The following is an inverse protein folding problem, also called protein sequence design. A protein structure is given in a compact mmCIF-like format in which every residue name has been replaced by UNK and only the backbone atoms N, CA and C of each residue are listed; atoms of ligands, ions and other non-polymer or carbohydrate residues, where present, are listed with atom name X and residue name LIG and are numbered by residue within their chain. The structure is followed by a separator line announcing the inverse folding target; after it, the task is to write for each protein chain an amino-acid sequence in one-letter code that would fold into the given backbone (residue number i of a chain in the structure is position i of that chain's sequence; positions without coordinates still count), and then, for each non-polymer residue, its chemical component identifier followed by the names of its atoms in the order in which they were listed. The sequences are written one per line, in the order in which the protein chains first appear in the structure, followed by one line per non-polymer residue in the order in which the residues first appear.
data_IF_525235912542
#
_entry.id   IF_525235912542
#
_cell.length_a   1.000
_cell.length_b   1.000
_cell.length_c   1.000
_cell.angle_alpha   90.00
_cell.angle_beta   90.00
_cell.angle_gamma   90.00
#
_symmetry.space_group_name_H-M   'P 1'
#
loop_
_entity.id
_entity.type
_entity.pdbx_description
1 polymer ?
#
# COMPACT_ATOMS: atom_id res chain seq x y z
N UNK A 1 35.52 55.96 -22.17
CA UNK A 1 34.25 55.07 -22.48
C UNK A 1 34.04 54.18 -21.43
N UNK A 2 33.38 54.55 -20.09
CA UNK A 2 32.65 54.37 -19.12
C UNK A 2 32.05 52.86 -18.99
N UNK A 3 32.98 52.08 -18.40
CA UNK A 3 32.77 50.71 -18.12
C UNK A 3 31.29 50.95 -17.69
N UNK A 4 30.21 50.44 -17.79
CA UNK A 4 29.03 50.20 -17.23
C UNK A 4 29.15 49.04 -15.80
N UNK A 5 29.51 49.79 -14.63
CA UNK A 5 29.42 48.75 -14.04
C UNK A 5 27.78 48.66 -13.26
N UNK A 6 27.93 47.19 -13.40
CA UNK A 6 26.79 46.41 -13.68
C UNK A 6 26.07 45.69 -12.30
N UNK A 7 25.24 47.08 -11.63
CA UNK A 7 24.68 46.76 -10.26
C UNK A 7 23.85 45.05 -10.55
N UNK A 8 23.82 44.31 -9.50
CA UNK A 8 23.02 43.41 -9.45
C UNK A 8 21.99 43.69 -8.87
N UNK A 9 20.98 43.38 -8.75
CA UNK A 9 19.76 43.45 -7.95
C UNK A 9 19.50 42.93 -7.00
N UNK A 10 19.18 42.97 -6.20
CA UNK A 10 18.83 42.49 -4.66
C UNK A 10 17.70 41.92 -4.18
N UNK A 11 17.70 40.63 -3.88
CA UNK A 11 16.15 40.21 -3.55
C UNK A 11 16.43 39.45 -2.41
N UNK A 12 14.76 40.39 -1.39
CA UNK A 12 14.76 39.40 -0.27
C UNK A 12 14.15 38.45 -0.22
N UNK A 13 14.77 37.58 0.73
CA UNK A 13 14.08 36.28 0.37
C UNK A 13 13.23 36.04 1.96
N UNK A 14 12.35 37.13 2.35
CA UNK A 14 11.51 37.07 3.35
C UNK A 14 10.32 38.03 2.84
N UNK A 15 10.03 39.03 2.37
CA UNK A 15 9.22 39.82 1.77
C UNK A 15 9.11 40.15 -0.31
N UNK A 16 9.99 39.40 -0.55
CA UNK A 16 9.97 39.39 -1.78
C UNK A 16 10.48 40.68 -2.89
N UNK A 17 10.82 41.75 -2.23
CA UNK A 17 11.28 43.01 -2.22
C UNK A 17 12.56 42.88 -3.07
N UNK A 18 12.48 43.52 -4.15
CA UNK A 18 13.79 43.68 -5.18
C UNK A 18 14.31 45.17 -4.77
N UNK A 19 15.45 45.75 -4.61
CA UNK A 19 15.83 46.57 -4.81
C UNK A 19 17.95 46.51 -5.46
N UNK A 20 18.49 47.72 -5.82
CA UNK A 20 19.49 48.20 -6.28
C UNK A 20 20.49 48.47 -4.92
N UNK A 21 21.75 48.03 -4.38
CA UNK A 21 22.38 48.40 -3.58
C UNK A 21 23.13 49.99 -4.01
N UNK A 22 23.01 50.89 -3.17
CA UNK A 22 22.96 52.24 -3.37
C UNK A 22 24.82 52.35 -3.40
N UNK A 23 25.62 51.14 -2.48
CA UNK A 23 27.25 51.04 -2.40
C UNK A 23 27.71 49.70 -2.12
N UNK A 24 28.53 49.83 -2.53
CA UNK A 24 29.72 48.25 -2.86
C UNK A 24 29.38 47.32 -1.34
N UNK A 25 28.85 47.53 -0.61
CA UNK A 25 28.61 46.51 0.76
C UNK A 25 27.36 45.63 0.74
N UNK A 26 27.53 44.85 1.28
CA UNK A 26 26.13 43.85 1.08
C UNK A 26 25.10 44.75 2.42
N UNK A 27 24.05 45.27 2.33
CA UNK A 27 22.68 46.00 3.19
C UNK A 27 22.81 44.72 4.36
N UNK A 28 23.01 45.35 5.24
CA UNK A 28 22.43 44.65 6.57
C UNK A 28 21.18 44.10 6.87
N UNK A 29 20.42 45.07 6.66
CA UNK A 29 18.79 44.90 6.45
C UNK A 29 17.93 44.78 5.27
N UNK A 30 17.25 44.03 4.94
CA UNK A 30 16.39 44.49 3.79
C UNK A 30 15.63 46.23 3.96
N UNK A 31 15.33 46.86 2.49
CA UNK A 31 14.95 47.73 3.00
C UNK A 31 13.43 47.91 3.48
N UNK A 32 12.79 47.49 2.86
CA UNK A 32 11.63 47.07 2.87
C UNK A 32 10.96 46.77 4.52
N UNK A 33 11.23 45.13 4.61
CA UNK A 33 10.79 44.34 5.70
C UNK A 33 11.89 44.56 7.29
N UNK A 34 12.77 45.58 6.98
CA UNK A 34 14.03 45.13 7.69
C UNK A 34 14.96 43.88 8.40
N UNK A 35 14.02 42.95 7.83
CA UNK A 35 15.22 42.17 8.67
C UNK A 35 16.13 42.08 7.95
N UNK A 36 17.22 41.37 9.21
CA UNK A 36 18.42 40.79 9.06
C UNK A 36 18.87 39.29 8.56
N UNK A 37 18.04 38.47 8.14
CA UNK A 37 17.95 37.39 7.62
C UNK A 37 17.50 37.27 6.08
N UNK A 38 17.27 38.72 5.59
CA UNK A 38 16.87 38.63 3.74
C UNK A 38 17.22 38.02 3.18
N UNK A 39 19.00 38.20 3.57
CA UNK A 39 19.61 36.99 2.17
C UNK A 39 19.61 35.33 2.55
N UNK A 40 19.07 35.05 3.53
CA UNK A 40 19.20 33.83 3.77
C UNK A 40 18.79 32.49 3.13
N UNK A 41 19.29 31.85 2.40
CA UNK A 41 18.46 31.03 1.68
C UNK A 41 17.56 29.99 2.26
N UNK A 42 17.96 29.89 3.51
CA UNK A 42 16.65 28.85 4.79
C UNK A 42 15.33 29.39 4.33
N UNK A 43 15.28 30.66 4.16
CA UNK A 43 13.65 31.13 3.79
C UNK A 43 13.39 30.87 2.71
N UNK A 44 13.90 30.67 1.43
CA UNK A 44 13.70 29.92 -0.14
C UNK A 44 13.47 28.69 0.58
N UNK A 45 11.83 27.76 0.44
CA UNK A 45 11.50 26.53 0.50
C UNK A 45 11.46 26.77 -1.02
N UNK A 46 11.52 25.27 -1.45
CA UNK A 46 11.12 24.33 -2.66
C UNK A 46 10.25 23.53 -2.82
N UNK A 47 8.99 23.02 -3.24
CA UNK A 47 8.41 22.11 -3.37
C UNK A 47 9.02 20.63 -4.39
N UNK A 48 9.70 19.86 -3.58
CA UNK A 48 10.09 18.83 -4.52
C UNK A 48 8.89 17.76 -5.48
N UNK A 49 7.87 18.15 -5.24
CA UNK A 49 6.75 17.60 -6.11
C UNK A 49 6.22 18.08 -6.76
N UNK A 50 5.95 19.37 -6.67
CA UNK A 50 5.07 20.33 -7.77
C UNK A 50 6.28 21.45 -8.66
N UNK A 51 8.12 21.63 -7.97
CA UNK A 51 8.46 22.49 -8.39
C UNK A 51 8.54 24.51 -7.94
N UNK A 52 7.61 24.28 -6.99
CA UNK A 52 6.96 25.84 -6.96
C UNK A 52 7.87 26.52 -5.65
N UNK A 53 8.43 27.44 -5.88
CA UNK A 53 9.41 27.93 -4.58
C UNK A 53 8.59 29.24 -4.21
N UNK A 54 8.80 29.27 -2.69
CA UNK A 54 8.14 30.30 -1.79
C UNK A 54 9.14 30.63 -0.63
N UNK A 55 8.71 32.22 -0.29
CA UNK A 55 9.45 32.51 1.10
C UNK A 55 8.89 32.33 2.31
N UNK A 56 9.06 31.51 3.02
CA UNK A 56 8.89 30.80 4.51
C UNK A 56 9.46 31.45 5.04
N UNK A 57 8.58 32.36 6.15
CA UNK A 57 8.56 33.11 7.30
C UNK A 57 9.45 32.32 8.55
N UNK A 58 9.77 31.55 8.43
CA UNK A 58 9.58 30.05 10.03
C UNK A 58 10.68 28.92 9.05
N UNK A 59 10.88 29.47 7.86
CA UNK A 59 11.83 27.98 7.02
C UNK A 59 11.12 26.30 6.75
N UNK A 60 9.44 26.15 8.09
CA UNK A 60 9.47 25.03 8.29
C UNK A 60 8.05 24.62 7.73
N UNK A 61 7.30 25.31 6.22
CA UNK A 61 6.22 25.04 6.26
C UNK A 61 5.83 23.68 6.36
N UNK A 62 4.24 23.36 7.10
CA UNK A 62 3.23 22.27 7.15
C UNK A 62 3.28 21.78 5.37
N UNK A 63 3.18 22.95 4.99
CA UNK A 63 2.73 22.17 3.43
C UNK A 63 2.87 23.45 1.96
N UNK A 64 3.05 22.70 1.20
CA UNK A 64 3.17 23.65 -0.12
C UNK A 64 1.95 24.38 -0.31
N UNK A 65 1.84 25.48 -0.47
CA UNK A 65 1.14 26.51 -1.20
C UNK A 65 0.35 26.56 -2.28
N UNK A 66 1.25 25.49 -3.43
CA UNK A 66 0.25 25.17 -4.50
C UNK A 66 -0.08 24.16 -4.49
N UNK A 67 0.77 22.71 -4.40
CA UNK A 67 -0.11 21.64 -4.12
C UNK A 67 -0.67 21.34 -2.98
N UNK A 68 -0.60 22.04 -1.68
CA UNK A 68 -1.27 21.44 -0.65
C UNK A 68 -0.55 20.11 0.08
N UNK A 69 0.82 19.70 -0.48
CA UNK A 69 1.33 18.34 -0.41
C UNK A 69 2.08 18.98 1.35
N UNK A 70 1.66 17.71 2.30
CA UNK A 70 2.49 17.63 3.10
C UNK A 70 4.14 17.27 3.54
N UNK A 71 4.01 16.21 2.27
CA UNK A 71 6.20 15.80 2.21
C UNK A 71 6.42 17.02 1.19
N UNK A 72 6.21 18.39 1.09
CA UNK A 72 6.45 18.96 -0.18
C UNK A 72 7.99 18.59 0.00
N UNK A 73 9.02 18.76 0.55
CA UNK A 73 10.83 18.56 1.03
C UNK A 73 10.78 16.93 0.64
N UNK A 74 10.14 16.33 0.30
CA UNK A 74 10.39 14.63 0.27
C UNK A 74 10.23 14.61 -1.62
N UNK A 75 11.24 14.00 -2.47
CA UNK A 75 11.12 13.74 -3.65
C UNK A 75 10.13 12.65 -3.88
N UNK A 76 9.25 12.89 -5.24
CA UNK A 76 7.86 11.79 -4.92
C UNK A 76 8.38 10.55 -5.53
N UNK A 77 8.35 9.23 -4.68
CA UNK A 77 8.41 7.86 -4.62
C UNK A 77 8.01 7.81 -6.18
N UNK A 78 8.72 7.10 -6.98
CA UNK A 78 8.54 6.67 -8.36
C UNK A 78 8.15 5.02 -8.13
N UNK A 79 6.51 4.58 -8.67
CA UNK A 79 6.14 3.25 -8.61
C UNK A 79 6.42 2.64 -9.98
N UNK A 80 6.61 1.16 -10.00
CA UNK A 80 6.56 0.14 -10.97
C UNK A 80 5.88 -0.69 -10.81
N UNK A 81 4.79 -1.20 -11.88
CA UNK A 81 3.91 -2.33 -11.74
C UNK A 81 4.69 -3.50 -12.12
N UNK A 82 5.39 -4.41 -11.22
CA UNK A 82 5.85 -5.97 -11.55
C UNK A 82 4.84 -6.59 -12.81
N UNK A 83 3.89 -6.32 -13.04
CA UNK A 83 3.08 -7.23 -13.63
C UNK A 83 2.40 -6.40 -15.50
N UNK A 84 2.34 -4.79 -15.37
CA UNK A 84 2.18 -4.07 -16.50
C UNK A 84 3.49 -3.58 -16.90
N UNK A 85 4.54 -3.44 -16.08
CA UNK A 85 5.88 -2.51 -16.46
C UNK A 85 5.62 -1.09 -16.41
N UNK A 86 3.91 -0.99 -15.78
CA UNK A 86 3.37 0.67 -15.92
C UNK A 86 3.97 1.43 -14.66
N UNK A 87 4.71 2.73 -15.15
CA UNK A 87 5.14 3.84 -14.32
C UNK A 87 4.44 4.60 -13.45
N UNK A 88 4.66 4.91 -12.27
CA UNK A 88 3.68 6.03 -12.22
C UNK A 88 4.31 6.71 -10.89
N UNK A 89 3.93 8.24 -10.17
CA UNK A 89 4.79 8.94 -9.69
C UNK A 89 3.34 9.01 -8.53
N UNK A 90 3.63 8.93 -7.17
CA UNK A 90 2.14 8.93 -6.02
C UNK A 90 2.53 10.23 -5.69
N UNK A 91 1.45 11.05 -5.47
CA UNK A 91 1.07 12.24 -5.04
C UNK A 91 1.10 12.12 -3.54
N UNK A 92 1.54 10.94 -2.72
CA UNK A 92 1.76 10.62 -1.19
C UNK A 92 3.09 9.97 -1.39
N UNK A 93 3.55 9.59 0.40
CA UNK A 93 4.42 8.38 0.52
C UNK A 93 3.65 7.21 1.11
N UNK A 94 2.43 7.02 0.89
CA UNK A 94 1.92 5.53 1.44
C UNK A 94 2.17 4.97 0.01
N UNK A 95 2.15 3.65 0.34
CA UNK A 95 2.10 2.40 -0.52
C UNK A 95 0.10 2.80 -1.53
N UNK A 96 0.61 2.71 -2.80
CA UNK A 96 -1.10 2.66 -3.80
C UNK A 96 -1.28 1.17 -3.31
N UNK A 97 -2.80 1.20 -3.23
CA UNK A 97 -3.38 -0.05 -2.77
C UNK A 97 -3.78 -0.85 -4.04
N UNK A 98 -3.62 -0.51 -5.34
CA UNK A 98 -3.77 -0.65 -7.09
C UNK A 98 -2.97 0.31 -7.75
N UNK A 99 -2.58 -0.87 -9.16
CA UNK A 99 -2.01 -0.50 -10.22
C UNK A 99 -3.18 0.58 -10.51
N UNK A 100 -2.58 2.00 -10.89
CA UNK A 100 -3.98 2.47 -11.69
C UNK A 100 -3.74 2.35 -13.44
N UNK A 101 -2.88 1.39 -13.79
CA UNK A 101 -3.03 1.17 -15.37
C UNK A 101 -3.67 -0.68 -15.28
N UNK A 102 -3.18 -1.52 -15.01
CA UNK A 102 -3.87 -2.95 -14.62
C UNK A 102 -5.24 -3.19 -13.50
N UNK A 103 -4.94 -2.56 -12.57
CA UNK A 103 -6.27 -2.44 -11.42
C UNK A 103 -5.33 -3.76 -10.57
N UNK A 104 -4.25 -3.87 -10.42
CA UNK A 104 -3.53 -5.03 -9.86
C UNK A 104 -3.41 -4.68 -8.45
N UNK A 105 -4.32 -5.46 -7.08
CA UNK A 105 -3.84 -5.41 -5.85
C UNK A 105 -2.39 -5.35 -5.61
N UNK A 106 -1.70 -6.26 -6.00
CA UNK A 106 0.02 -7.21 -5.98
C UNK A 106 0.71 -6.60 -7.08
N UNK A 107 0.79 -5.22 -7.16
CA UNK A 107 1.67 -4.08 -8.20
C UNK A 107 3.35 -4.47 -8.03
N UNK A 108 3.37 -4.91 -6.47
CA UNK A 108 5.07 -4.85 -6.84
C UNK A 108 5.64 -5.81 -5.45
N UNK A 109 4.59 -6.76 -5.69
CA UNK A 109 4.65 -8.07 -5.31
C UNK A 109 4.90 -9.10 -6.51
N UNK A 110 6.24 -9.95 -6.69
CA UNK A 110 6.40 -10.83 -7.75
C UNK A 110 5.51 -11.62 -6.89
N UNK A 111 5.01 -12.37 -8.42
CA UNK A 111 4.11 -14.05 -7.91
C UNK A 111 4.99 -14.91 -7.27
N UNK A 112 4.83 -14.94 -5.69
CA UNK A 112 5.17 -15.97 -5.11
C UNK A 112 4.60 -17.42 -5.75
N UNK A 113 6.07 -17.79 -6.15
CA UNK A 113 5.84 -19.31 -6.63
C UNK A 113 5.24 -19.70 -5.92
N UNK A 114 4.68 -20.21 -5.38
CA UNK A 114 3.76 -20.95 -4.37
C UNK A 114 4.42 -22.01 -3.69
N UNK A 115 5.95 -21.21 -3.11
CA UNK A 115 6.17 -22.51 -1.96
C UNK A 115 4.85 -22.85 -1.16
N UNK A 116 5.20 -23.99 -1.53
CA UNK A 116 3.79 -25.36 -1.40
C UNK A 116 3.32 -24.94 0.52
N UNK A 117 2.74 -24.65 0.92
CA UNK A 117 2.09 -23.69 1.89
C UNK A 117 1.17 -22.85 2.25
N UNK A 118 -0.47 -23.16 1.95
CA UNK A 118 -1.30 -24.19 2.81
C UNK A 118 -1.90 -24.35 2.13
N UNK A 119 -2.38 -25.21 1.14
CA UNK A 119 -3.67 -25.57 0.61
C UNK A 119 -4.51 -25.49 1.71
N UNK A 120 -5.48 -25.27 1.75
CA UNK A 120 -6.39 -25.59 2.62
C UNK A 120 -6.80 -27.21 2.54
N UNK A 121 -6.58 -27.51 4.10
CA UNK A 121 -6.58 -29.17 4.06
C UNK A 121 -8.01 -29.53 3.72
N UNK A 122 -8.36 -29.71 2.70
CA UNK A 122 -9.24 -30.93 2.31
C UNK A 122 -9.00 -31.96 3.38
N UNK A 123 -8.95 -32.17 4.14
CA UNK A 123 -9.02 -33.27 4.89
C UNK A 123 -9.82 -34.39 4.34
N UNK A 124 -8.91 -35.08 3.56
CA UNK A 124 -9.18 -36.08 2.58
C UNK A 124 -8.51 -37.42 4.01
N UNK A 125 -9.99 -38.14 4.38
CA UNK A 125 -9.90 -39.02 5.39
C UNK A 125 -9.14 -40.28 4.82
N UNK A 126 -8.27 -40.35 5.34
CA UNK A 126 -7.45 -41.69 4.70
C UNK A 126 -8.15 -43.16 4.85
N UNK A 127 -7.50 -43.70 3.95
CA UNK A 127 -8.44 -44.73 2.94
C UNK A 127 -8.84 -45.87 4.09
N UNK A 128 -8.23 -46.00 5.36
CA UNK A 128 -8.38 -46.83 6.71
C UNK A 128 -9.80 -46.38 7.23
N UNK A 129 -9.88 -44.82 7.47
CA UNK A 129 -10.90 -44.58 8.42
C UNK A 129 -11.76 -44.52 7.45
N UNK A 130 -12.03 -44.33 5.64
CA UNK A 130 -12.83 -44.20 5.13
C UNK A 130 -13.35 -45.73 4.82
N UNK A 131 -12.82 -47.02 5.13
CA UNK A 131 -13.13 -48.16 5.19
C UNK A 131 -14.06 -48.72 6.00
N UNK A 132 -13.65 -48.59 7.51
CA UNK A 132 -14.29 -48.19 8.89
C UNK A 132 -15.79 -47.63 8.83
N UNK A 133 -15.61 -46.57 8.32
CA UNK A 133 -16.52 -45.89 7.40
C UNK A 133 -18.23 -46.70 7.09
N UNK A 134 -17.15 -47.19 6.04
CA UNK A 134 -18.23 -47.88 5.11
C UNK A 134 -18.94 -49.76 5.99
N UNK A 135 -17.81 -49.95 6.48
CA UNK A 135 -17.89 -51.39 7.35
C UNK A 135 -19.34 -51.23 8.42
N UNK A 136 -19.16 -49.90 9.48
CA UNK A 136 -19.82 -49.87 10.30
C UNK A 136 -21.53 -49.46 9.58
N UNK A 137 -20.97 -48.62 8.63
CA UNK A 137 -22.71 -48.50 7.58
C UNK A 137 -23.41 -49.30 7.21
N UNK A 138 -22.46 -50.68 6.70
CA UNK A 138 -22.86 -51.94 5.95
C UNK A 138 -23.64 -52.77 6.89
N UNK A 139 -23.16 -52.33 8.67
CA UNK A 139 -23.34 -53.08 9.37
C UNK A 139 -24.98 -52.47 10.26
N UNK A 140 -25.78 -51.48 9.76
CA UNK A 140 -26.92 -51.05 9.58
C UNK A 140 -26.69 -50.11 11.03
N UNK A 141 -25.32 -49.22 11.03
CA UNK A 141 -25.02 -48.45 12.19
C UNK A 141 -25.31 -47.13 11.80
N UNK A 142 -26.21 -46.11 12.24
CA UNK A 142 -26.54 -44.67 11.28
C UNK A 142 -25.09 -43.88 11.64
N UNK A 143 -24.91 -43.37 10.66
CA UNK A 143 -24.26 -42.39 10.16
C UNK A 143 -23.94 -41.21 11.41
N UNK A 144 -24.69 -40.46 12.10
CA UNK A 144 -24.58 -39.69 13.14
C UNK A 144 -23.89 -40.75 14.56
N UNK A 145 -24.06 -41.82 14.55
CA UNK A 145 -23.08 -42.65 15.51
C UNK A 145 -21.96 -43.10 15.23
N UNK A 146 -21.73 -43.27 13.63
CA UNK A 146 -20.29 -43.29 13.54
C UNK A 146 -19.40 -42.19 13.22
N UNK A 147 -19.79 -41.13 13.60
CA UNK A 147 -19.23 -40.20 13.63
C UNK A 147 -18.97 -39.60 14.77
N UNK A 148 -19.80 -39.75 15.73
CA UNK A 148 -19.27 -39.52 17.35
C UNK A 148 -18.45 -41.43 17.81
N UNK A 149 -18.50 -42.17 16.97
CA UNK A 149 -17.93 -43.40 17.88
C UNK A 149 -16.16 -43.24 16.99
N UNK A 150 -15.98 -42.59 16.28
CA UNK A 150 -14.51 -42.70 15.20
C UNK A 150 -14.37 -41.07 15.57
N UNK A 151 -14.98 -39.82 15.55
CA UNK A 151 -14.36 -38.86 16.44
C UNK A 151 -14.29 -38.18 15.19
N UNK A 152 -15.12 -38.72 13.63
CA UNK A 152 -14.79 -38.19 12.64
C UNK A 152 -15.70 -37.29 12.53
N UNK A 153 -15.25 -36.02 11.81
CA UNK A 153 -16.60 -34.93 11.51
C UNK A 153 -17.56 -35.83 10.47
N UNK A 154 -18.75 -35.03 11.04
CA UNK A 154 -20.19 -35.87 10.21
C UNK A 154 -20.10 -35.78 8.77
N UNK A 155 -19.32 -34.48 8.24
CA UNK A 155 -19.16 -34.02 6.77
C UNK A 155 -18.59 -34.73 5.94
N UNK A 156 -17.62 -35.32 6.78
CA UNK A 156 -16.97 -36.38 6.09
C UNK A 156 -17.50 -37.59 5.76
N UNK A 157 -17.82 -38.61 7.08
CA UNK A 157 -18.85 -39.37 7.20
C UNK A 157 -19.87 -39.52 6.36
N UNK A 158 -20.57 -38.33 5.76
CA UNK A 158 -21.24 -38.28 4.93
C UNK A 158 -21.20 -38.23 3.69
N UNK A 159 -20.30 -37.74 3.28
CA UNK A 159 -19.17 -37.69 2.21
C UNK A 159 -19.07 -38.99 1.84
N UNK A 160 -18.50 -40.19 2.28
CA UNK A 160 -18.27 -41.56 2.04
C UNK A 160 -19.52 -42.33 2.27
N UNK A 161 -20.19 -42.06 3.13
CA UNK A 161 -21.44 -42.91 3.16
C UNK A 161 -22.49 -42.51 1.69
N UNK A 162 -22.28 -41.66 1.23
CA UNK A 162 -22.82 -40.99 -0.15
C UNK A 162 -22.58 -41.72 -0.71
N UNK A 163 -20.94 -42.60 -1.06
CA UNK A 163 -20.59 -42.88 -2.15
C UNK A 163 -21.08 -44.41 -2.48
N UNK A 164 -21.30 -45.13 -1.22
CA UNK A 164 -21.58 -46.40 -1.07
C UNK A 164 -23.08 -46.44 -2.01
N UNK A 165 -23.03 -47.48 -2.71
CA UNK A 165 -24.47 -48.24 -3.23
C UNK A 165 -25.41 -48.35 -1.79
N UNK A 166 -26.50 -47.51 -1.47
CA UNK A 166 -27.87 -47.57 -0.63
C UNK A 166 -27.71 -49.02 -0.31
N UNK A 167 -27.86 -49.71 0.67
CA UNK A 167 -28.34 -50.80 1.30
C UNK A 167 -29.89 -50.81 1.18
N UNK A 168 -30.47 -51.44 0.74
CA UNK A 168 -31.72 -52.30 0.56
C UNK A 168 -32.42 -52.45 1.90
N UNK A 169 -32.61 -51.11 2.52
CA UNK A 169 -33.71 -51.63 3.74
C UNK A 169 -35.26 -51.72 2.85
N UNK A 170 -35.40 -52.68 2.73
CA UNK A 170 -36.60 -53.32 2.65
C UNK A 170 -37.11 -53.23 4.40
N UNK A 171 -38.36 -52.60 4.18
CA UNK A 171 -39.11 -52.46 5.13
C UNK A 171 -39.99 -53.39 5.82
N UNK A 172 -39.11 -53.27 7.35
CA UNK A 172 -39.93 -54.47 8.03
C UNK A 172 -41.45 -53.78 8.62
N UNK A 173 -42.09 -54.04 8.18
CA UNK A 173 -43.94 -53.87 8.34
C UNK A 173 -43.88 -54.57 9.74
N UNK A 174 -44.04 -53.64 10.88
CA UNK A 174 -44.74 -53.80 12.35
C UNK A 174 -46.18 -54.33 12.23
N UNK A 175 -46.45 -55.71 12.38
CA UNK A 175 -47.85 -55.68 12.77
C UNK A 175 -48.43 -55.03 13.88
#
# INVERSE_FOLDING_TARGET
MAERESVTPMHCCRCSYDWFPRGSELPKRCPECRSIKWNSPNLLAECLRCGHKWNSHRGNPQRCPNCGSKCWNVPPKEHVCVRCGGRWTASNDRRPGKCPYCGSRYWDSEKDEPEKGSKSVQSKLGPEAESRIAELYADGVPAVKISISLGIPFSLVQGVVRKLPVPDVSREVCP
#
